data_IF_549594504849
#
_entry.id   IF_549594504849
#
_cell.length_a   1.000
_cell.length_b   1.000
_cell.length_c   1.000
_cell.angle_alpha   90.00
_cell.angle_beta   90.00
_cell.angle_gamma   90.00
#
_symmetry.space_group_name_H-M   'P 1'
#
loop_
_entity.id
_entity.type
_entity.pdbx_description
1 polymer ?
#
# COMPACT_ATOMS: atom_id res chain seq x y z
N UNK A 1 17.05 -17.35 23.63
CA UNK A 1 17.50 -16.38 24.64
C UNK A 1 18.08 -15.21 24.03
N UNK A 2 19.17 -15.33 23.45
CA UNK A 2 20.25 -14.10 23.17
C UNK A 2 19.28 -13.86 21.70
N UNK A 3 19.20 -14.69 20.66
CA UNK A 3 18.57 -14.52 19.26
C UNK A 3 17.47 -13.63 19.39
N UNK A 4 16.52 -14.05 20.54
CA UNK A 4 15.01 -13.64 20.60
C UNK A 4 15.14 -12.26 20.85
N UNK A 5 15.86 -11.57 22.10
CA UNK A 5 16.40 -10.05 22.64
C UNK A 5 16.71 -9.25 21.30
N UNK A 6 17.96 -9.93 20.88
CA UNK A 6 18.37 -9.62 19.68
C UNK A 6 17.60 -9.09 18.76
N UNK A 7 16.31 -9.90 18.28
CA UNK A 7 15.15 -9.97 17.38
C UNK A 7 14.54 -8.28 17.67
N UNK A 8 13.91 -8.64 19.15
CA UNK A 8 13.19 -7.41 19.69
C UNK A 8 13.55 -6.28 19.83
N UNK A 9 14.65 -6.05 19.97
CA UNK A 9 15.73 -4.82 20.01
C UNK A 9 16.08 -4.16 18.54
N UNK A 10 15.89 -5.14 17.88
CA UNK A 10 15.97 -4.39 16.39
C UNK A 10 14.53 -4.54 15.65
N UNK A 11 13.54 -5.14 15.94
CA UNK A 11 12.47 -4.78 15.78
C UNK A 11 11.67 -3.58 15.42
N UNK A 12 11.77 -2.50 15.69
CA UNK A 12 10.79 -1.35 16.08
C UNK A 12 11.98 -0.49 15.50
N UNK A 13 13.00 -0.27 14.75
CA UNK A 13 13.90 -0.02 13.83
C UNK A 13 12.97 -0.33 12.60
N UNK A 14 12.87 -1.85 12.29
CA UNK A 14 12.58 -2.18 11.17
C UNK A 14 11.35 -2.23 11.07
N UNK A 15 10.51 -2.34 11.94
CA UNK A 15 8.73 -1.61 11.36
C UNK A 15 9.42 -0.19 11.36
N UNK A 16 9.68 1.14 11.72
CA UNK A 16 9.39 2.55 11.57
C UNK A 16 10.10 2.71 10.38
N UNK A 17 11.23 1.50 9.60
CA UNK A 17 11.45 1.44 8.30
C UNK A 17 10.80 1.26 7.14
N UNK A 18 10.40 0.19 7.38
CA UNK A 18 8.83 -0.44 6.34
C UNK A 18 7.66 0.98 6.62
N UNK A 19 7.26 1.54 7.83
CA UNK A 19 6.53 2.17 7.58
C UNK A 19 6.51 3.79 6.86
N UNK A 20 7.67 4.36 7.10
CA UNK A 20 8.43 5.09 5.83
C UNK A 20 8.68 4.68 4.57
N UNK A 21 8.90 3.56 4.05
CA UNK A 21 8.42 3.01 2.95
C UNK A 21 7.37 3.26 2.43
N UNK A 22 6.21 2.35 3.01
CA UNK A 22 4.67 2.14 2.61
C UNK A 22 4.37 3.72 2.85
N UNK A 23 4.45 4.65 3.56
CA UNK A 23 3.88 6.01 3.72
C UNK A 23 4.55 7.22 2.00
N UNK A 24 6.02 6.90 1.78
CA UNK A 24 6.16 7.54 0.82
C UNK A 24 5.51 6.51 -0.61
N UNK A 25 5.47 6.13 -0.57
CA UNK A 25 4.65 5.06 -1.50
C UNK A 25 3.18 5.08 -1.78
N UNK A 26 2.16 5.26 -0.81
CA UNK A 26 1.30 6.18 -0.78
C UNK A 26 0.94 7.14 -1.52
N UNK A 27 2.42 7.94 -0.73
CA UNK A 27 2.54 9.57 -1.17
C UNK A 27 2.61 9.86 -2.65
N UNK A 28 3.02 9.04 -3.33
CA UNK A 28 3.64 8.70 -4.89
C UNK A 28 2.33 8.61 -5.05
N UNK A 29 1.59 7.01 -5.11
CA UNK A 29 0.32 6.88 -5.79
C UNK A 29 -0.59 7.87 -5.54
N UNK A 30 -0.75 8.76 -4.34
CA UNK A 30 -1.71 9.90 -4.37
C UNK A 30 -1.21 11.01 -5.28
N UNK A 31 -0.28 11.62 -5.61
CA UNK A 31 0.24 12.66 -6.52
C UNK A 31 0.02 12.28 -7.82
N UNK A 32 0.32 10.69 -8.22
CA UNK A 32 -0.41 10.01 -9.51
C UNK A 32 -1.43 10.24 -9.93
N UNK A 33 -2.19 9.82 -8.72
CA UNK A 33 -4.08 9.33 -8.51
C UNK A 33 -4.31 10.68 -8.91
N UNK A 34 -3.37 11.69 -8.37
CA UNK A 34 -4.54 13.00 -9.02
C UNK A 34 -4.05 13.57 -10.63
N UNK A 35 -3.06 13.02 -11.45
CA UNK A 35 -2.55 13.58 -12.33
C UNK A 35 -3.70 12.54 -13.35
N UNK A 36 -3.67 11.20 -12.80
CA UNK A 36 -4.82 10.25 -14.02
C UNK A 36 -6.19 10.63 -13.80
N UNK A 37 -6.56 11.06 -12.76
CA UNK A 37 -7.93 11.03 -12.84
C UNK A 37 -8.27 12.61 -12.76
N UNK A 38 -7.82 13.18 -13.56
CA UNK A 38 -8.02 14.38 -13.69
C UNK A 38 -9.42 14.95 -14.00
N UNK A 39 -9.45 14.05 -15.58
CA UNK A 39 -10.43 13.66 -16.62
C UNK A 39 -12.05 13.38 -16.26
N UNK A 40 -12.10 12.64 -14.96
CA UNK A 40 -12.81 12.11 -14.53
C UNK A 40 -14.16 12.72 -13.64
N UNK A 41 -15.29 13.22 -14.17
CA UNK A 41 -16.41 13.61 -13.72
C UNK A 41 -16.85 13.29 -12.47
N UNK A 42 -16.53 14.29 -11.40
CA UNK A 42 -16.73 13.99 -9.64
C UNK A 42 -15.99 12.82 -9.17
N UNK A 43 -14.54 12.56 -9.52
CA UNK A 43 -13.95 12.11 -8.95
C UNK A 43 -13.15 12.83 -7.43
N UNK A 44 -12.98 12.31 -6.26
CA UNK A 44 -12.04 12.50 -5.57
C UNK A 44 -10.73 12.03 -5.05
N UNK A 45 -9.64 12.80 -5.25
CA UNK A 45 -8.62 11.58 -4.57
C UNK A 45 -8.52 10.94 -3.76
N UNK A 46 -8.31 9.74 -3.47
CA UNK A 46 -8.25 9.02 -2.36
C UNK A 46 -9.33 8.54 -1.92
N UNK A 47 -10.76 8.76 -2.53
CA UNK A 47 -11.91 8.26 -1.87
C UNK A 47 -12.35 7.38 -3.63
N UNK A 48 -13.51 6.50 -3.32
CA UNK A 48 -13.70 5.44 -4.62
C UNK A 48 -15.16 6.38 -4.81
N UNK A 49 -15.32 6.90 -6.18
CA UNK A 49 -16.39 7.82 -6.26
C UNK A 49 -17.62 8.48 -5.44
N UNK A 50 -16.55 9.40 -4.24
CA UNK A 50 -16.84 10.25 -2.91
C UNK A 50 -16.98 9.37 -2.26
N UNK A 51 -17.13 7.96 -2.16
CA UNK A 51 -17.16 7.71 -0.85
C UNK A 51 -15.51 6.71 0.10
N UNK A 52 -15.54 6.86 1.29
CA UNK A 52 -14.16 6.45 1.82
C UNK A 52 -14.71 4.85 1.56
N UNK A 53 -13.42 4.16 0.87
CA UNK A 53 -13.68 2.92 1.65
C UNK A 53 -13.89 2.44 2.62
N UNK A 54 -13.02 2.64 3.26
CA UNK A 54 -13.15 2.47 5.24
C UNK A 54 -14.28 3.39 5.71
N UNK A 55 -15.31 2.80 6.70
CA UNK A 55 -16.21 3.13 7.44
C UNK A 55 -15.57 3.55 8.67
N UNK A 56 -15.01 3.65 9.02
CA UNK A 56 -14.42 4.15 10.29
C UNK A 56 -12.61 4.46 10.42
N UNK A 57 -12.63 5.70 10.95
CA UNK A 57 -11.19 6.52 11.21
C UNK A 57 -9.73 4.95 11.94
N UNK A 58 -10.44 4.22 12.67
CA UNK A 58 -9.43 3.38 13.48
C UNK A 58 -8.86 2.07 12.54
N UNK A 59 -9.61 2.17 11.37
CA UNK A 59 -9.26 0.70 10.70
C UNK A 59 -7.86 1.19 9.80
N UNK A 60 -6.93 1.08 9.93
CA UNK A 60 -5.79 1.22 9.15
C UNK A 60 -5.57 0.07 9.52
N UNK A 61 -5.62 -0.98 7.92
CA UNK A 61 -4.89 -2.45 8.15
C UNK A 61 -3.81 -2.12 8.73
N UNK A 62 -3.32 -3.59 9.57
CA UNK A 62 -1.95 -3.47 9.63
C UNK A 62 -0.68 -3.30 8.95
N UNK A 63 -0.98 -3.98 7.61
CA UNK A 63 -0.57 -4.46 6.40
C UNK A 63 -1.21 -3.79 5.04
N UNK A 64 -0.20 -2.98 4.21
CA UNK A 64 -0.81 -2.90 3.17
C UNK A 64 -1.20 -3.66 2.50
N UNK A 65 -2.52 -3.82 1.78
CA UNK A 65 -2.78 -4.56 0.72
C UNK A 65 -1.93 -4.58 -0.63
N UNK A 66 -1.23 -5.61 -1.17
CA UNK A 66 -0.26 -5.76 -1.96
C UNK A 66 -0.45 -4.76 -3.01
N UNK A 67 -1.77 -4.80 -3.95
CA UNK A 67 -2.15 -4.10 -4.98
C UNK A 67 -2.28 -2.60 -4.85
N UNK A 68 -2.25 -2.54 -3.64
CA UNK A 68 -2.79 -0.65 -3.40
C UNK A 68 -1.17 -0.26 -3.03
N UNK A 69 -0.11 -1.14 -2.63
CA UNK A 69 1.12 -0.85 -2.55
C UNK A 69 1.97 -0.55 -3.97
N UNK A 70 1.46 -1.52 -4.78
CA UNK A 70 1.95 -2.17 -5.83
C UNK A 70 1.64 -0.95 -7.65
N UNK A 71 0.71 -0.60 -6.98
CA UNK A 71 -0.10 0.06 -8.25
C UNK A 71 0.80 0.97 -9.25
N UNK A 72 1.11 1.61 -8.76
CA UNK A 72 2.09 2.56 -9.16
C UNK A 72 4.00 1.82 -9.16
N UNK A 73 4.22 0.72 -9.37
CA UNK A 73 5.46 0.56 -8.91
C UNK A 73 6.11 0.23 -10.32
N UNK A 74 7.30 -0.22 -10.30
CA UNK A 74 8.32 -0.58 -11.89
C UNK A 74 8.02 -1.39 -12.04
N UNK A 75 7.66 -2.08 -13.50
CA UNK A 75 6.88 -2.27 -14.34
C UNK A 75 7.52 -4.28 -13.82
N UNK A 76 8.97 -4.16 -13.48
CA UNK A 76 9.14 -5.45 -13.17
C UNK A 76 9.05 -6.28 -11.90
N UNK A 77 8.18 -5.43 -10.99
CA UNK A 77 7.40 -5.83 -9.70
C UNK A 77 6.36 -6.58 -10.13
N UNK A 78 5.21 -5.61 -10.93
CA UNK A 78 4.16 -6.23 -11.41
C UNK A 78 3.92 -7.27 -11.66
N UNK A 79 5.07 -8.27 -12.31
CA UNK A 79 4.69 -9.15 -13.28
C UNK A 79 4.63 -10.49 -11.99
N UNK A 80 4.69 -10.25 -11.15
CA UNK A 80 4.78 -11.53 -10.11
C UNK A 80 3.30 -11.85 -9.32
N UNK A 81 2.67 -10.56 -9.64
CA UNK A 81 1.00 -10.92 -9.37
C UNK A 81 -0.16 -11.60 -10.72
N UNK A 82 0.20 -11.61 -11.60
CA UNK A 82 -0.75 -11.60 -12.84
C UNK A 82 -0.53 -13.14 -13.06
N UNK A 83 0.24 -14.21 -12.51
CA UNK A 83 0.33 -15.36 -12.14
C UNK A 83 -0.39 -16.07 -11.15
N UNK A 84 -0.64 -15.51 -10.19
CA UNK A 84 -0.86 -15.85 -8.94
C UNK A 84 -2.39 -15.95 -8.64
N UNK A 85 -3.32 -15.51 -9.75
CA UNK A 85 -4.31 -15.56 -9.48
C UNK A 85 -4.90 -16.63 -10.36
N UNK A 86 -4.22 -17.26 -11.45
CA UNK A 86 -3.91 -18.12 -12.32
C UNK A 86 -4.74 -19.62 -12.10
N UNK A 87 -4.34 -19.76 -11.03
CA UNK A 87 -3.95 -21.08 -10.34
C UNK A 87 -5.02 -21.71 -8.84
N UNK A 88 -5.98 -21.27 -8.88
CA UNK A 88 -7.69 -21.69 -8.65
C UNK A 88 -8.31 -21.86 -9.64
N UNK A 89 -8.65 -23.11 -10.12
CA UNK A 89 -9.34 -23.91 -10.41
C UNK A 89 -9.66 -25.52 -9.31
#
# INVERSE_FOLDING_TARGET
METDESRSCIEPVLLAEQDRIVLRQYRANRDEETKLMNDVPDWKVGTWFGEKVFKSRTFFPDRPHLLDYYGVSRPSTQRLDVNASQWQI
#
